data_IF_641075306229
#
_entry.id   IF_641075306229
#
_cell.length_a   1.000
_cell.length_b   1.000
_cell.length_c   1.000
_cell.angle_alpha   90.00
_cell.angle_beta   90.00
_cell.angle_gamma   90.00
#
_symmetry.space_group_name_H-M   'P 1'
#
loop_
_entity.id
_entity.type
_entity.pdbx_description
1 polymer ?
#
# COMPACT_ATOMS: atom_id res chain seq x y z
N UNK A 1 18.29 12.61 -6.38
CA UNK A 1 16.96 12.02 -6.73
C UNK A 1 16.93 11.22 -8.22
N UNK A 2 16.55 10.13 -8.32
CA UNK A 2 15.56 9.72 -9.78
C UNK A 2 14.17 10.61 -10.02
N UNK A 3 14.45 10.87 -11.77
CA UNK A 3 13.06 11.69 -12.12
C UNK A 3 11.66 10.99 -12.20
N UNK A 4 11.69 9.84 -11.59
CA UNK A 4 10.33 8.89 -11.52
C UNK A 4 10.11 9.22 -9.97
N UNK A 5 11.24 8.87 -9.08
CA UNK A 5 10.64 9.13 -7.65
C UNK A 5 10.42 11.04 -7.23
N UNK A 6 11.21 11.64 -7.88
CA UNK A 6 10.25 13.15 -7.88
C UNK A 6 8.97 13.13 -8.02
N UNK A 7 8.52 12.54 -9.14
CA UNK A 7 7.24 12.46 -9.93
C UNK A 7 6.66 12.19 -8.95
N UNK A 8 6.93 10.64 -8.76
CA UNK A 8 5.89 10.17 -7.54
C UNK A 8 5.77 11.16 -6.20
N UNK A 9 7.03 11.51 -5.77
CA UNK A 9 6.43 12.03 -4.56
C UNK A 9 5.53 13.38 -4.94
N UNK A 10 5.37 14.08 -6.02
CA UNK A 10 4.56 15.31 -6.57
C UNK A 10 3.42 14.26 -6.04
N UNK A 11 3.27 13.33 -7.15
CA UNK A 11 1.74 12.87 -7.00
C UNK A 11 1.38 12.51 -5.14
N UNK A 12 2.19 11.73 -4.79
CA UNK A 12 1.86 11.31 -3.53
C UNK A 12 1.07 12.86 -2.61
N UNK A 13 2.02 13.96 -3.14
CA UNK A 13 1.65 15.30 -2.70
C UNK A 13 0.32 15.70 -2.92
N UNK A 14 0.07 15.87 -3.90
CA UNK A 14 -0.89 16.42 -4.55
C UNK A 14 -2.18 15.39 -4.31
N UNK A 15 -2.32 13.69 -4.83
CA UNK A 15 -3.30 12.63 -4.62
C UNK A 15 -3.13 11.92 -3.49
N UNK A 16 -2.00 11.59 -2.78
CA UNK A 16 -1.56 11.14 -1.68
C UNK A 16 -2.49 11.12 -0.46
N UNK A 17 -3.06 10.44 0.08
CA UNK A 17 -4.11 10.17 1.49
C UNK A 17 -3.25 10.20 2.82
N UNK A 18 -3.82 10.85 3.68
CA UNK A 18 -2.62 10.66 4.78
C UNK A 18 -3.24 9.27 5.66
N UNK A 19 -2.28 8.17 5.59
CA UNK A 19 -2.42 6.92 6.31
C UNK A 19 -1.33 6.83 7.71
N UNK A 20 -2.26 6.85 8.79
CA UNK A 20 -1.26 6.56 9.73
C UNK A 20 -1.33 4.98 10.05
N UNK A 21 0.26 4.91 10.32
CA UNK A 21 0.87 3.92 10.35
C UNK A 21 0.73 3.16 11.92
N UNK A 22 0.90 2.87 12.85
CA UNK A 22 1.31 2.67 14.38
C UNK A 22 3.13 2.53 14.01
N UNK A 23 3.17 3.30 15.18
CA UNK A 23 5.00 3.12 14.98
C UNK A 23 5.83 3.53 13.81
N UNK A 24 5.02 4.21 12.68
CA UNK A 24 5.96 4.39 12.04
C UNK A 24 5.48 6.09 11.29
N UNK A 25 4.56 6.55 12.06
CA UNK A 25 3.81 7.87 11.61
C UNK A 25 2.82 7.79 10.61
N UNK A 26 2.56 9.25 10.20
CA UNK A 26 1.29 9.40 9.06
C UNK A 26 2.21 9.20 7.95
N UNK A 27 2.16 8.71 6.71
CA UNK A 27 2.86 8.95 5.19
C UNK A 27 1.75 9.30 4.32
N UNK A 28 1.69 9.90 3.52
CA UNK A 28 0.73 9.89 2.57
C UNK A 28 0.94 8.53 1.05
N UNK A 29 -0.35 8.21 0.79
CA UNK A 29 -0.33 7.02 0.40
C UNK A 29 -1.11 7.23 -0.94
N UNK A 30 -0.53 7.01 -2.33
CA UNK A 30 -1.96 6.18 -3.05
C UNK A 30 -2.65 5.13 -3.03
N UNK A 31 -4.35 5.16 -2.87
CA UNK A 31 -5.08 3.63 -2.64
C UNK A 31 -5.38 3.68 -3.70
N UNK A 32 -5.76 2.24 -3.76
CA UNK A 32 -6.72 1.92 -5.13
C UNK A 32 -7.03 0.55 -4.53
N UNK A 33 -8.29 0.23 -5.02
CA UNK A 33 -9.34 -1.13 -4.85
C UNK A 33 -8.83 -1.92 -5.94
N UNK A 34 -8.51 -3.27 -5.56
CA UNK A 34 -7.82 -4.25 -6.15
C UNK A 34 -9.39 -5.18 -6.64
N UNK A 35 -8.96 -5.16 -8.46
CA UNK A 35 -10.37 -6.09 -8.55
C UNK A 35 -9.90 -7.72 -7.92
N UNK A 36 -11.08 -8.32 -8.17
CA UNK A 36 -10.11 -9.61 -7.99
C UNK A 36 -9.44 -10.03 -8.73
N UNK A 37 -9.02 -9.95 -10.02
CA UNK A 37 -8.20 -10.41 -11.15
C UNK A 37 -7.03 -10.27 -10.81
N UNK A 38 -6.90 -8.59 -10.82
CA UNK A 38 -5.90 -7.81 -10.04
C UNK A 38 -4.72 -8.71 -8.38
N UNK A 39 -6.35 -8.74 -7.64
CA UNK A 39 -5.72 -9.29 -6.34
C UNK A 39 -5.07 -10.83 -6.82
N UNK A 40 -5.49 -11.64 -8.22
CA UNK A 40 -4.62 -12.81 -8.34
C UNK A 40 -2.86 -12.82 -8.99
N UNK A 41 -2.92 -11.95 -9.30
CA UNK A 41 -1.66 -11.39 -9.64
C UNK A 41 -0.68 -11.17 -8.42
N UNK A 42 -0.80 -10.87 -7.40
CA UNK A 42 -0.37 -10.60 -5.74
C UNK A 42 -0.21 -11.56 -4.52
N UNK A 43 -1.54 -12.13 -4.67
CA UNK A 43 -2.45 -12.82 -3.72
C UNK A 43 -2.36 -14.16 -4.38
N UNK A 44 -1.74 -15.47 -3.27
CA UNK A 44 -2.31 -16.78 -3.39
C UNK A 44 -3.46 -17.16 -3.65
N UNK A 45 -4.13 -18.32 -3.64
CA UNK A 45 -5.35 -18.18 -3.66
C UNK A 45 -6.00 -18.19 -1.59
N UNK A 46 -5.14 -19.12 -1.36
CA UNK A 46 -6.07 -19.14 -0.02
C UNK A 46 -5.70 -17.61 1.08
N UNK A 47 -5.10 -16.62 0.44
CA UNK A 47 -4.59 -15.15 1.13
C UNK A 47 -6.17 -14.89 0.72
N UNK A 48 -6.41 -14.49 -0.54
CA UNK A 48 -7.90 -14.19 -1.16
C UNK A 48 -9.02 -15.13 -0.90
N UNK A 49 -8.75 -15.86 -0.03
CA UNK A 49 -10.04 -16.68 0.49
C UNK A 49 -10.19 -16.33 2.24
N UNK A 50 -9.30 -15.37 2.92
CA UNK A 50 -9.10 -14.76 4.02
C UNK A 50 -9.70 -13.43 4.03
N UNK A 51 -10.39 -13.10 2.56
CA UNK A 51 -10.74 -11.51 2.12
C UNK A 51 -12.30 -11.58 2.22
N UNK A 52 -12.49 -10.53 3.20
CA UNK A 52 -14.25 -10.24 3.51
C UNK A 52 -14.60 -9.06 2.06
N UNK A 53 -13.18 -8.51 1.75
CA UNK A 53 -13.82 -7.17 0.79
C UNK A 53 -12.42 -7.30 -0.29
N UNK A 54 -12.20 -6.44 -1.14
CA UNK A 54 -11.93 -6.06 -1.90
C UNK A 54 -10.41 -5.46 -1.51
N UNK A 55 -9.19 -6.45 -2.13
CA UNK A 55 -7.62 -5.85 -1.37
C UNK A 55 -7.37 -4.25 -2.27
N UNK A 56 -6.30 -4.11 -0.95
CA UNK A 56 -6.45 -2.35 -1.30
C UNK A 56 -4.57 -2.31 -2.07
N UNK A 57 -4.60 -1.61 -2.63
CA UNK A 57 -3.09 -1.45 -2.97
C UNK A 57 -2.40 0.12 -3.12
N UNK A 58 -1.12 0.30 -2.12
CA UNK A 58 -0.97 1.24 -1.62
C UNK A 58 0.44 1.56 -2.19
N UNK A 59 0.76 3.08 -2.11
CA UNK A 59 2.22 3.34 -2.63
C UNK A 59 2.59 3.91 -1.71
N UNK A 60 3.73 3.94 -0.96
CA UNK A 60 4.26 4.97 -0.44
C UNK A 60 5.53 5.59 -0.92
N UNK A 61 6.05 6.50 -0.16
CA UNK A 61 7.79 6.93 -0.28
C UNK A 61 8.85 5.52 0.03
N UNK A 62 9.54 5.93 -0.44
CA UNK A 62 11.01 4.59 0.09
C UNK A 62 11.29 4.69 1.98
N UNK A 63 11.15 6.01 2.32
CA UNK A 63 11.13 6.40 4.03
C UNK A 63 10.18 6.29 4.42
N UNK A 64 9.11 5.43 4.68
CA UNK A 64 8.16 5.18 4.79
C UNK A 64 8.30 4.01 5.50
N UNK A 65 9.06 3.38 5.58
CA UNK A 65 9.34 1.97 5.90
C UNK A 65 7.80 1.20 6.59
N UNK A 66 7.57 0.66 5.25
CA UNK A 66 6.52 0.03 5.45
C UNK A 66 6.54 -1.74 5.22
N UNK A 67 6.68 -2.59 5.80
CA UNK A 67 6.66 -4.28 6.20
C UNK A 67 5.47 -5.21 5.93
N UNK A 68 5.64 -5.92 5.99
CA UNK A 68 4.57 -7.07 5.34
C UNK A 68 4.01 -7.09 7.60
N UNK A 69 2.54 -7.09 7.38
CA UNK A 69 1.89 -7.51 8.84
C UNK A 69 1.95 -6.33 9.29
N UNK A 70 2.44 -4.86 8.67
CA UNK A 70 1.93 -3.31 9.40
C UNK A 70 0.38 -3.38 9.18
N UNK A 71 -0.14 -2.84 9.66
CA UNK A 71 -1.61 -2.75 10.02
C UNK A 71 -1.40 -0.75 9.79
N UNK A 72 -3.09 -0.92 9.21
CA UNK A 72 -2.86 1.18 9.22
C UNK A 72 -4.35 1.03 8.96
N UNK A 73 -5.05 2.50 9.03
CA UNK A 73 -6.54 2.88 9.17
C UNK A 73 -6.75 3.51 7.58
N UNK A 74 -7.67 3.43 7.26
CA UNK A 74 -8.42 4.04 6.08
C UNK A 74 -9.66 4.43 5.93
N UNK A 75 -10.38 5.15 5.74
CA UNK A 75 -12.01 5.57 5.80
C UNK A 75 -12.51 4.60 7.03
N UNK A 76 -11.81 4.53 8.03
CA UNK A 76 -12.60 3.59 9.41
C UNK A 76 -12.45 2.02 9.10
N UNK A 77 -11.72 1.73 8.36
CA UNK A 77 -11.52 0.30 7.98
C UNK A 77 -9.80 0.04 8.85
N UNK A 78 -9.89 -1.67 9.27
CA UNK A 78 -8.34 -1.69 9.40
C UNK A 78 -7.85 -2.38 8.13
N UNK A 79 -6.33 -2.14 7.78
CA UNK A 79 -5.95 -2.67 6.67
C UNK A 79 -4.86 -3.67 6.74
N UNK A 80 -4.08 -4.22 6.51
CA UNK A 80 -2.98 -5.70 6.43
C UNK A 80 -2.23 -5.09 5.59
N UNK A 81 -1.27 -5.18 5.87
CA UNK A 81 0.04 -5.04 4.81
C UNK A 81 0.26 -6.84 4.65
N UNK A 82 0.26 -7.22 3.34
CA UNK A 82 0.38 -8.37 3.15
C UNK A 82 1.84 -8.81 2.26
N UNK A 83 2.05 -7.77 1.61
CA UNK A 83 3.26 -8.02 0.43
C UNK A 83 3.58 -6.83 0.42
N UNK A 84 5.07 -6.50 0.69
CA UNK A 84 5.57 -5.05 0.50
C UNK A 84 6.37 -5.70 -1.16
N UNK A 85 6.50 -5.16 -1.81
CA UNK A 85 7.09 -5.01 -3.14
C UNK A 85 7.76 -3.70 -3.74
N UNK A 86 9.42 -3.82 -3.84
CA UNK A 86 9.86 -2.72 -3.85
C UNK A 86 10.99 -2.85 -5.80
N UNK A 87 10.21 -2.41 -6.62
CA UNK A 87 10.60 -1.98 -7.89
C UNK A 87 11.35 -1.48 -7.91
N UNK A 88 12.29 -1.56 -8.85
CA UNK A 88 13.62 -1.20 -8.83
C UNK A 88 13.02 0.97 -9.95
N UNK A 89 12.00 1.48 -9.21
CA UNK A 89 12.09 2.93 -9.03
C UNK A 89 12.90 3.37 -7.62
N UNK A 90 13.98 3.28 -7.96
CA UNK A 90 15.00 4.16 -7.24
C UNK A 90 14.95 4.53 -5.87
N UNK A 91 14.49 3.27 -4.99
CA UNK A 91 14.36 3.80 -3.42
C UNK A 91 12.86 3.36 -2.89
N UNK A 92 11.78 3.05 -3.86
CA UNK A 92 10.55 3.24 -3.23
C UNK A 92 9.85 2.36 -2.97
N UNK A 93 9.13 2.36 -2.17
CA UNK A 93 7.87 0.99 -1.60
C UNK A 93 6.72 0.67 -1.99
N UNK A 94 6.13 -0.37 -3.12
CA UNK A 94 5.23 -0.30 -3.20
C UNK A 94 4.15 -1.45 -1.89
N UNK A 95 3.55 -1.00 -1.55
CA UNK A 95 2.90 -2.04 -0.32
C UNK A 95 1.35 -2.41 -1.11
N UNK A 96 1.10 -3.27 -0.29
CA UNK A 96 -0.10 -4.06 -0.33
C UNK A 96 -0.68 -4.53 0.19
N UNK A 97 -1.86 -3.91 0.84
CA UNK A 97 -3.10 -4.23 2.07
C UNK A 97 -4.06 -4.53 2.09
N UNK A 98 -4.35 -5.81 2.79
CA UNK A 98 -5.35 -6.81 2.71
C UNK A 98 -6.53 -5.44 3.39
N UNK A 99 -7.71 -5.07 3.40
CA UNK A 99 -8.50 -5.14 4.02
C UNK A 99 -9.49 -6.14 4.48
N UNK A 100 -9.34 -6.16 5.79
CA UNK A 100 -9.96 -7.32 6.48
C UNK A 100 -10.71 -6.95 7.20
N UNK A 101 -12.25 -7.36 7.02
CA UNK A 101 -13.36 -6.75 8.93
C UNK A 101 -13.50 -8.43 9.67
#
# INVERSE_FOLDING_TARGET
>A
MGILADRLRRKLETFGTPVNVPGKGTHRMLLQDLTASQMAVYLDPAEQSQMTLPGVYAVALADANIVENDTFTVDGRTVTVRKVVRPRLKGEALCRGLLAW
#
